data_IF_858464351638
#
_entry.id   IF_858464351638
#
_cell.length_a   1.000
_cell.length_b   1.000
_cell.length_c   1.000
_cell.angle_alpha   90.00
_cell.angle_beta   90.00
_cell.angle_gamma   90.00
#
_symmetry.space_group_name_H-M   'P 1'
#
loop_
_entity.id
_entity.type
_entity.pdbx_description
1 polymer ?
#
# COMPACT_ATOMS: atom_id res chain seq x y z
N UNK A 1 -9.71 3.96 -6.83
CA UNK A 1 -8.65 2.93 -6.91
C UNK A 1 -7.42 3.50 -8.23
N UNK A 2 -8.20 3.53 -9.51
CA UNK A 2 -7.76 3.86 -10.62
C UNK A 2 -6.55 4.87 -10.26
N UNK A 3 -6.49 6.58 -10.01
CA UNK A 3 -5.81 7.17 -9.60
C UNK A 3 -4.60 6.80 -9.15
N UNK A 4 -4.37 5.89 -7.96
CA UNK A 4 -3.32 5.59 -7.57
C UNK A 4 -2.48 4.13 -7.95
N UNK A 5 -3.55 3.36 -8.94
CA UNK A 5 -2.95 2.57 -10.02
C UNK A 5 -2.17 3.16 -11.09
N UNK A 6 -2.09 4.48 -11.22
CA UNK A 6 -1.35 5.14 -12.28
C UNK A 6 0.20 5.81 -11.58
N UNK A 7 0.42 4.98 -10.82
CA UNK A 7 1.71 5.30 -10.03
C UNK A 7 2.80 3.77 -10.55
N UNK A 8 1.83 2.66 -11.19
CA UNK A 8 2.59 1.76 -12.16
C UNK A 8 3.59 2.29 -12.86
N UNK A 9 4.57 1.74 -13.17
CA UNK A 9 5.20 0.51 -12.32
C UNK A 9 6.25 1.38 -11.29
N UNK A 10 6.01 2.53 -9.98
CA UNK A 10 7.13 2.98 -9.29
C UNK A 10 6.60 2.48 -8.02
N UNK A 11 7.22 1.84 -7.31
CA UNK A 11 7.21 1.76 -6.13
C UNK A 11 5.74 1.98 -5.51
N UNK A 12 5.04 2.23 -4.74
CA UNK A 12 4.09 2.17 -3.74
C UNK A 12 3.45 1.49 -2.47
N UNK A 13 3.64 2.20 -1.55
CA UNK A 13 2.91 1.00 -0.21
C UNK A 13 1.88 1.90 0.22
N UNK A 14 0.76 1.36 0.68
CA UNK A 14 -0.17 2.21 1.75
C UNK A 14 -0.54 1.17 2.84
N UNK A 15 -1.05 1.77 3.51
CA UNK A 15 -1.59 1.72 5.12
C UNK A 15 -2.95 1.66 5.42
N UNK A 16 -3.62 1.21 5.95
CA UNK A 16 -5.15 1.54 6.38
C UNK A 16 -5.50 0.76 7.37
N UNK A 17 -6.06 1.59 8.70
CA UNK A 17 -7.13 0.71 9.77
C UNK A 17 -8.29 0.24 9.34
N UNK A 18 -8.24 -0.85 9.51
CA UNK A 18 -9.27 -1.24 9.72
C UNK A 18 -10.97 -0.99 10.11
N UNK A 19 -11.04 -0.06 11.16
CA UNK A 19 -12.30 0.95 11.47
C UNK A 19 -12.18 2.22 11.20
N UNK A 20 -11.06 2.41 10.21
CA UNK A 20 -11.13 4.08 9.31
C UNK A 20 -12.04 4.52 8.59
N UNK A 21 -13.14 5.21 9.32
CA UNK A 21 -14.05 5.80 8.51
C UNK A 21 -14.14 6.59 7.58
N UNK A 22 -12.55 7.03 7.02
CA UNK A 22 -12.40 7.74 6.22
C UNK A 22 -11.61 6.83 4.65
N UNK A 23 -11.93 5.81 5.46
CA UNK A 23 -11.22 4.59 4.24
C UNK A 23 -12.01 3.48 4.86
N UNK A 24 -13.30 3.01 4.31
CA UNK A 24 -14.27 2.02 4.71
C UNK A 24 -13.44 1.05 3.86
N UNK A 25 -13.06 0.10 5.19
CA UNK A 25 -12.92 -1.78 4.44
C UNK A 25 -13.09 -1.86 3.54
N UNK A 26 -14.48 -2.16 3.05
CA UNK A 26 -14.54 -3.30 1.98
C UNK A 26 -14.26 -2.54 0.56
N UNK A 27 -14.27 -1.03 0.61
CA UNK A 27 -13.51 -0.71 -1.10
C UNK A 27 -11.97 -0.43 -0.69
N UNK A 28 -11.71 -0.14 0.73
CA UNK A 28 -10.01 -0.96 0.80
C UNK A 28 -9.51 -2.39 -0.08
N UNK A 29 -10.39 -3.14 0.64
CA UNK A 29 -9.84 -4.64 0.39
C UNK A 29 -10.01 -4.66 -1.12
N UNK A 30 -11.24 -3.95 -1.76
CA UNK A 30 -11.74 -3.90 -3.41
C UNK A 30 -10.53 -3.52 -3.74
N UNK A 31 -10.22 -2.26 -3.77
CA UNK A 31 -9.30 -0.94 -4.44
C UNK A 31 -8.04 -1.45 -4.39
N UNK A 32 -7.25 -1.86 -3.38
CA UNK A 32 -6.00 -2.74 -3.89
C UNK A 32 -5.95 -3.68 -4.21
N UNK A 33 -6.80 -4.81 -4.88
CA UNK A 33 -6.73 -5.53 -5.71
C UNK A 33 -6.80 -5.05 -7.03
N UNK A 34 -7.08 -3.63 -6.90
CA UNK A 34 -7.75 -2.77 -8.65
C UNK A 34 -6.26 -2.30 -9.16
N UNK A 35 -5.68 -1.83 -7.91
CA UNK A 35 -4.07 -1.68 -8.18
C UNK A 35 -3.15 -2.42 -8.20
N UNK A 36 -3.33 -3.64 -7.49
CA UNK A 36 -2.21 -4.79 -7.37
C UNK A 36 -2.47 -5.31 -8.76
N UNK A 37 -3.13 -5.67 -9.26
CA UNK A 37 -3.75 -6.50 -11.31
C UNK A 37 -3.27 -5.09 -12.16
N UNK A 38 -3.26 -3.87 -11.67
CA UNK A 38 -2.13 -2.76 -12.32
C UNK A 38 -0.82 -2.83 -12.55
N UNK A 39 -0.26 -2.83 -11.43
CA UNK A 39 1.27 -3.44 -11.12
C UNK A 39 1.55 -4.75 -12.04
N UNK A 40 0.69 -5.99 -11.61
CA UNK A 40 1.27 -7.18 -12.25
C UNK A 40 1.03 -6.76 -14.11
N UNK A 41 0.43 -6.13 -14.41
CA UNK A 41 0.19 -5.95 -15.94
C UNK A 41 1.53 -5.28 -16.30
N UNK A 42 2.29 -4.55 -15.58
CA UNK A 42 3.67 -4.21 -15.76
C UNK A 42 4.49 -4.94 -15.41
N UNK A 43 4.15 -5.93 -14.72
CA UNK A 43 5.23 -7.14 -13.95
C UNK A 43 6.05 -6.25 -13.12
N UNK A 44 5.17 -5.06 -12.11
CA UNK A 44 5.75 -4.72 -11.10
C UNK A 44 5.45 -5.63 -9.87
N UNK A 45 4.46 -6.33 -9.91
CA UNK A 45 4.15 -6.99 -8.41
C UNK A 45 4.61 -6.66 -7.25
N UNK A 46 6.15 -7.13 -7.23
CA UNK A 46 7.01 -6.60 -6.29
C UNK A 46 7.15 -5.06 -5.67
N UNK A 47 6.70 -3.89 -6.26
CA UNK A 47 6.55 -2.90 -5.87
C UNK A 47 5.54 -2.33 -5.58
N UNK A 48 4.48 -3.01 -5.26
CA UNK A 48 2.98 -2.62 -4.70
C UNK A 48 3.08 -3.62 -3.88
N UNK A 49 3.12 -2.83 -2.65
CA UNK A 49 2.35 -3.37 -1.08
C UNK A 49 1.28 -2.87 -0.60
N UNK A 50 0.51 -3.50 0.53
CA UNK A 50 -0.54 -2.87 0.88
C UNK A 50 -0.65 -3.75 2.88
N UNK A 51 -1.02 -2.65 3.85
CA UNK A 51 -0.95 -3.29 4.86
C UNK A 51 -1.95 -2.59 5.55
N UNK A 52 -3.22 -3.54 6.45
CA UNK A 52 -4.52 -3.55 7.07
C UNK A 52 -4.24 -3.86 8.35
N UNK A 53 -4.27 -2.62 8.91
CA UNK A 53 -3.93 -3.15 10.54
C UNK A 53 -5.63 -3.44 11.36
N UNK A 54 -6.21 -4.75 11.64
CA UNK A 54 -7.05 -5.48 11.94
C UNK A 54 -7.53 -4.22 13.70
N UNK A 55 -8.57 -4.05 13.60
CA UNK A 55 -9.14 -3.15 14.57
C UNK A 55 -8.87 -1.87 15.09
N UNK A 56 -7.76 -1.33 13.88
CA UNK A 56 -7.30 0.05 14.11
C UNK A 56 -7.37 0.62 13.17
N UNK A 57 -8.08 2.33 14.03
CA UNK A 57 -8.76 3.52 13.25
C UNK A 57 -7.62 4.36 12.60
N UNK A 58 -8.24 5.59 12.17
CA UNK A 58 -7.68 6.39 12.20
C UNK A 58 -6.17 6.88 12.32
N UNK A 59 -5.31 6.20 12.20
CA UNK A 59 -3.86 5.91 13.16
C UNK A 59 -2.82 5.35 12.22
N UNK A 60 -1.83 5.92 12.18
CA UNK A 60 -0.72 5.37 11.31
C UNK A 60 0.57 5.11 12.70
N UNK A 61 0.20 3.60 12.76
CA UNK A 61 0.63 2.67 13.78
C UNK A 61 1.74 2.49 13.85
N UNK A 62 2.66 1.64 14.55
CA UNK A 62 3.97 1.73 14.74
C UNK A 62 4.32 0.66 13.95
N UNK A 63 3.57 -0.77 13.64
CA UNK A 63 3.46 -1.64 12.81
C UNK A 63 3.55 -1.11 11.52
N UNK A 64 2.64 0.39 11.18
CA UNK A 64 2.57 0.71 9.64
C UNK A 64 3.79 1.62 9.42
N UNK A 65 4.37 2.54 9.99
CA UNK A 65 6.00 3.24 10.14
C UNK A 65 6.84 2.04 9.57
N UNK A 66 6.85 1.15 10.54
CA UNK A 66 7.66 -0.22 9.96
C UNK A 66 8.01 -0.82 8.72
N UNK A 67 6.73 -1.01 8.22
CA UNK A 67 6.50 -1.14 6.58
C UNK A 67 6.63 -0.08 6.04
N UNK A 68 6.49 1.24 5.79
CA UNK A 68 6.72 2.21 5.54
C UNK A 68 8.71 2.50 5.07
N UNK A 69 8.98 2.28 6.47
CA UNK A 69 10.30 2.47 6.89
C UNK A 69 11.41 1.19 5.81
N UNK A 70 10.56 0.01 6.00
CA UNK A 70 11.04 -0.79 5.08
C UNK A 70 11.33 -1.09 3.65
N UNK A 71 9.71 -0.31 3.07
CA UNK A 71 9.38 0.04 1.48
C UNK A 71 10.23 0.79 0.87
N UNK A 72 10.91 2.54 1.69
CA UNK A 72 11.78 2.95 1.19
C UNK A 72 12.85 2.41 1.29
N UNK A 73 13.59 1.67 2.71
CA UNK A 73 14.93 1.40 2.72
C UNK A 73 15.19 0.31 1.34
N UNK A 74 14.24 -0.65 0.84
CA UNK A 74 14.07 -1.00 -0.02
C UNK A 74 14.43 -0.63 -1.60
N UNK A 75 14.04 0.84 -2.19
CA UNK A 75 13.88 1.51 -2.93
C UNK A 75 13.96 2.92 -3.17
N UNK A 76 14.32 3.13 -1.78
CA UNK A 76 15.41 4.88 -1.90
C UNK A 76 16.45 4.48 -1.57
N UNK A 77 17.16 3.42 -0.94
CA UNK A 77 18.81 3.78 -0.51
C UNK A 77 19.51 3.25 -1.79
N UNK A 78 20.44 3.96 -1.68
CA UNK A 78 21.70 3.13 -2.82
C UNK A 78 21.39 2.05 -3.02
N UNK A 79 21.50 1.25 -3.74
CA UNK A 79 22.09 -0.13 -4.02
C UNK A 79 23.68 -0.27 -3.37
N UNK A 80 25.08 -1.13 -2.94
CA UNK A 80 25.74 -1.06 -2.92
C UNK A 80 26.50 -1.73 -3.72
#
# INVERSE_FOLDING_TARGET
>A
PDIAALIAPRPLHMNFGELDGGSPIDEVRNGVKIIANNYAAKHAETNFTYYIEEGSGHVLSPAMWDKTLSHFQRHLMPQQ
#
